data_IF_476243519270
#
_entry.id   IF_476243519270
#
_cell.length_a   1.000
_cell.length_b   1.000
_cell.length_c   1.000
_cell.angle_alpha   90.00
_cell.angle_beta   90.00
_cell.angle_gamma   90.00
#
_symmetry.space_group_name_H-M   'P 1'
#
loop_
_entity.id
_entity.type
_entity.pdbx_description
1 polymer ?
#
# COMPACT_ATOMS: atom_id res chain seq x y z
N UNK A 1 -0.74 12.61 17.44
CA UNK A 1 -1.63 13.66 17.29
C UNK A 1 -1.82 14.24 16.02
N UNK A 2 -2.66 14.57 15.74
CA UNK A 2 -3.51 14.65 13.82
C UNK A 2 -3.69 15.85 14.18
N UNK A 3 -3.43 16.81 13.38
CA UNK A 3 -3.67 18.56 13.27
C UNK A 3 -4.22 18.61 12.00
N UNK A 4 -4.54 20.28 11.60
CA UNK A 4 -4.61 20.59 10.42
C UNK A 4 -3.10 21.51 10.36
N UNK A 5 -3.13 22.04 9.25
CA UNK A 5 -1.99 22.27 8.88
C UNK A 5 -1.62 24.13 9.26
N UNK A 6 -2.78 25.05 9.62
CA UNK A 6 -2.70 26.13 9.88
C UNK A 6 -2.41 25.69 11.67
N UNK A 7 -3.14 24.82 12.33
CA UNK A 7 -2.64 24.40 13.62
C UNK A 7 -1.31 24.25 13.99
N UNK A 8 -0.51 23.30 12.79
CA UNK A 8 0.59 23.29 12.72
C UNK A 8 1.58 24.25 12.87
N UNK A 9 0.93 25.14 12.02
CA UNK A 9 1.44 26.27 11.32
C UNK A 9 2.09 27.48 13.49
N UNK A 10 0.80 27.25 13.19
CA UNK A 10 0.34 28.36 14.96
C UNK A 10 1.03 28.08 15.81
N UNK A 11 1.27 26.73 16.42
CA UNK A 11 2.34 26.19 17.03
C UNK A 11 3.20 25.97 16.83
N UNK A 12 4.21 26.40 15.98
CA UNK A 12 5.53 26.06 15.13
C UNK A 12 5.90 24.34 15.02
N UNK A 13 4.94 23.43 14.81
CA UNK A 13 4.90 22.17 14.74
C UNK A 13 6.15 21.83 13.97
N UNK A 14 7.69 21.22 14.26
CA UNK A 14 8.85 20.95 13.97
C UNK A 14 8.80 20.01 12.83
N UNK A 15 8.85 19.68 11.61
CA UNK A 15 9.23 18.65 10.96
C UNK A 15 7.62 17.64 11.00
N UNK A 16 6.83 18.26 10.30
CA UNK A 16 5.63 17.51 10.33
C UNK A 16 5.51 16.50 9.28
N UNK A 17 4.82 15.74 9.33
CA UNK A 17 4.76 14.20 8.73
C UNK A 17 2.96 14.84 8.31
N UNK A 18 2.98 14.92 6.55
CA UNK A 18 1.94 15.33 5.95
C UNK A 18 1.14 13.96 5.52
N UNK A 19 -0.53 13.96 5.36
CA UNK A 19 -0.99 12.73 5.46
C UNK A 19 -1.26 13.15 3.59
N UNK A 20 -1.04 12.50 2.53
CA UNK A 20 -1.65 13.40 1.03
C UNK A 20 -2.64 12.84 0.79
N UNK A 21 -2.81 11.61 0.87
CA UNK A 21 -4.31 10.93 1.09
C UNK A 21 -4.63 9.53 1.56
N UNK A 22 -6.07 9.24 1.94
CA UNK A 22 -6.17 8.02 2.49
C UNK A 22 -7.52 7.47 1.49
N UNK A 23 -7.53 6.16 1.81
CA UNK A 23 -8.69 5.57 1.08
C UNK A 23 -9.28 4.19 2.01
N UNK A 24 -10.17 4.05 2.14
CA UNK A 24 -10.85 2.79 2.26
C UNK A 24 -12.00 2.33 1.80
N UNK A 25 -11.50 1.29 1.59
CA UNK A 25 -12.53 0.11 0.56
C UNK A 25 -13.03 -1.05 1.43
N UNK A 26 -14.26 -1.89 0.96
CA UNK A 26 -14.79 -2.77 1.52
C UNK A 26 -14.95 -3.59 0.53
N UNK A 27 -15.63 -5.16 0.98
CA UNK A 27 -15.24 -6.18 -0.14
C UNK A 27 -16.59 -5.78 -1.24
N UNK A 28 -16.77 -5.89 -2.51
CA UNK A 28 -17.80 -5.96 -3.34
C UNK A 28 -18.19 -7.64 -3.32
N UNK A 29 -19.65 -7.83 -3.94
CA UNK A 29 -20.53 -8.92 -4.20
C UNK A 29 -19.44 -9.84 -4.90
N UNK A 30 -19.12 -8.86 -5.98
CA UNK A 30 -18.07 -9.94 -7.07
C UNK A 30 -17.06 -10.90 -6.21
N UNK A 31 -16.04 -10.24 -5.12
CA UNK A 31 -15.36 -10.95 -4.59
C UNK A 31 -15.25 -12.64 -4.25
N UNK A 32 -17.01 -12.97 -4.23
CA UNK A 32 -17.12 -14.26 -3.86
C UNK A 32 -17.57 -15.65 -4.82
N UNK A 33 -18.28 -14.43 -6.06
CA UNK A 33 -18.44 -14.82 -7.00
C UNK A 33 -17.14 -15.50 -8.27
N UNK A 34 -16.52 -15.37 -8.35
CA UNK A 34 -15.34 -14.99 -8.89
C UNK A 34 -14.78 -16.56 -8.88
N UNK A 35 -14.73 -17.08 -7.63
CA UNK A 35 -14.41 -18.73 -7.92
C UNK A 35 -12.84 -18.16 -7.59
N UNK A 36 -12.36 -17.26 -7.49
CA UNK A 36 -10.87 -17.22 -7.60
C UNK A 36 -10.32 -16.76 -6.12
N UNK A 37 -9.64 -17.86 -5.28
CA UNK A 37 -9.22 -17.85 -3.90
C UNK A 37 -8.68 -16.15 -3.88
N UNK A 38 -7.71 -15.63 -4.82
CA UNK A 38 -6.54 -14.01 -5.10
C UNK A 38 -7.90 -13.38 -4.77
N UNK A 39 -9.24 -12.73 -5.02
CA UNK A 39 -9.69 -12.30 -4.80
C UNK A 39 -10.66 -11.85 -3.47
N UNK A 40 -10.63 -13.35 -2.94
CA UNK A 40 -11.59 -13.88 -1.67
C UNK A 40 -10.22 -12.79 -0.66
N UNK A 41 -9.36 -13.16 -0.94
CA UNK A 41 -8.38 -12.52 0.22
C UNK A 41 -7.97 -11.15 0.26
N UNK A 42 -8.65 -10.43 -0.73
CA UNK A 42 -8.48 -8.81 -0.49
C UNK A 42 -7.93 -8.83 -1.52
N UNK A 43 -7.01 -9.30 -2.66
CA UNK A 43 -6.66 -8.34 -3.52
C UNK A 43 -7.13 -6.98 -4.20
N UNK A 44 -8.71 -7.43 -4.69
CA UNK A 44 -9.02 -6.31 -5.42
C UNK A 44 -9.12 -5.42 -4.35
N UNK A 45 -10.01 -5.53 -3.43
CA UNK A 45 -10.04 -4.38 -2.45
C UNK A 45 -8.48 -3.41 -2.04
N UNK A 46 -7.44 -4.03 -1.61
CA UNK A 46 -6.17 -3.42 -1.88
C UNK A 46 -5.98 -2.37 -2.97
N UNK A 47 -5.77 -3.14 -4.06
CA UNK A 47 -5.61 -3.11 -5.44
C UNK A 47 -6.75 -1.58 -5.49
N UNK A 48 -8.41 -1.44 -5.38
CA UNK A 48 -9.07 0.05 -4.98
C UNK A 48 -8.50 0.64 -4.42
N UNK A 49 -8.52 0.35 -2.95
CA UNK A 49 -7.70 1.37 -1.92
C UNK A 49 -5.98 2.16 -2.58
N UNK A 50 -5.55 1.20 -2.94
CA UNK A 50 -4.11 1.86 -3.73
C UNK A 50 -4.07 2.64 -4.87
N UNK A 51 -5.24 2.72 -5.76
CA UNK A 51 -5.47 3.09 -6.89
C UNK A 51 -5.99 4.43 -6.59
N UNK A 52 -7.19 4.83 -5.64
CA UNK A 52 -7.72 5.70 -4.64
C UNK A 52 -7.10 6.69 -4.29
N UNK A 53 -5.54 6.41 -3.26
CA UNK A 53 -4.93 6.85 -3.22
C UNK A 53 -3.30 7.45 -3.17
N UNK A 54 -3.17 6.86 -4.74
CA UNK A 54 -2.80 7.05 -5.58
C UNK A 54 -2.95 8.50 -6.77
N UNK A 55 -4.66 8.31 -7.44
CA UNK A 55 -5.09 9.36 -7.75
C UNK A 55 -5.24 10.57 -7.25
N UNK A 56 -5.64 10.12 -5.93
CA UNK A 56 -5.67 11.43 -4.83
C UNK A 56 -4.62 12.01 -4.10
N UNK A 57 -3.74 11.58 -3.89
CA UNK A 57 -2.22 11.51 -4.13
C UNK A 57 -1.14 12.41 -5.00
N UNK A 58 -1.94 12.28 -6.26
CA UNK A 58 -1.06 12.39 -7.60
C UNK A 58 0.28 11.53 -7.70
N UNK A 59 0.91 10.72 -6.42
CA UNK A 59 2.01 9.78 -6.43
C UNK A 59 1.87 8.55 -7.68
N UNK A 60 2.52 7.64 -7.88
CA UNK A 60 2.37 6.24 -7.97
C UNK A 60 3.15 5.80 -7.19
N UNK A 61 2.91 4.52 -7.52
CA UNK A 61 3.97 2.89 -6.57
C UNK A 61 5.60 3.12 -6.83
N UNK A 62 5.71 3.82 -7.87
CA UNK A 62 7.46 4.20 -8.15
C UNK A 62 7.82 4.80 -7.40
N UNK A 63 7.23 6.17 -6.90
CA UNK A 63 7.41 6.98 -5.91
C UNK A 63 7.19 6.76 -4.51
N UNK A 64 7.09 5.44 -3.51
CA UNK A 64 6.56 4.87 -2.51
C UNK A 64 8.41 4.55 -2.09
N UNK A 65 9.16 4.90 -1.27
CA UNK A 65 10.19 4.57 -0.78
C UNK A 65 10.07 3.22 0.36
N UNK A 66 9.15 3.22 1.49
CA UNK A 66 8.64 2.59 2.30
C UNK A 66 7.66 2.59 2.36
N UNK A 67 7.12 0.73 2.32
CA UNK A 67 5.56 0.56 2.69
C UNK A 67 5.34 -0.11 4.29
N UNK A 68 4.33 0.48 4.95
CA UNK A 68 4.01 -0.77 6.21
C UNK A 68 2.62 -1.42 5.81
N UNK A 69 2.84 -2.82 5.81
CA UNK A 69 1.71 -3.76 5.16
C UNK A 69 1.42 -4.25 6.93
N UNK A 70 0.05 -5.23 6.76
CA UNK A 70 -0.74 -5.23 7.53
C UNK A 70 -0.34 -7.43 7.80
N UNK A 71 0.85 -7.99 8.41
CA UNK A 71 0.91 -8.84 8.35
C UNK A 71 0.09 -10.18 8.57
N UNK A 72 -1.52 -10.09 9.06
CA UNK A 72 -2.64 -11.18 9.91
C UNK A 72 -2.58 -12.15 8.71
N UNK A 73 -1.46 -12.12 7.39
CA UNK A 73 -1.76 -12.99 6.65
C UNK A 73 -0.41 -13.34 6.03
N UNK A 74 0.08 -14.30 6.36
CA UNK A 74 1.81 -14.26 6.06
C UNK A 74 1.67 -14.84 4.14
N UNK A 75 0.78 -15.27 3.85
CA UNK A 75 0.56 -15.48 2.24
C UNK A 75 -0.15 -14.43 1.39
N UNK A 76 -0.46 -13.18 2.11
CA UNK A 76 -1.17 -11.97 1.73
C UNK A 76 0.27 -11.08 1.36
N UNK A 77 1.40 -11.06 1.71
CA UNK A 77 2.83 -10.24 1.38
C UNK A 77 2.72 -9.84 -0.36
N UNK A 78 2.78 -11.36 -1.43
CA UNK A 78 3.01 -11.19 -2.37
C UNK A 78 2.25 -10.49 -2.82
N UNK A 79 0.62 -11.18 -2.77
CA UNK A 79 -0.21 -10.71 -3.52
C UNK A 79 -0.79 -8.86 -3.07
N UNK A 80 -0.11 -8.47 -2.03
CA UNK A 80 -0.04 -7.10 -1.75
C UNK A 80 0.77 -6.58 -2.47
N UNK A 81 2.24 -6.73 -3.12
CA UNK A 81 2.82 -5.93 -4.13
C UNK A 81 2.43 -6.21 -5.05
N UNK A 82 2.02 -6.99 -5.55
CA UNK A 82 1.30 -6.61 -6.75
C UNK A 82 -0.24 -6.04 -6.82
N UNK A 83 -0.84 -6.33 -5.75
CA UNK A 83 -2.00 -5.28 -5.77
C UNK A 83 -2.25 -3.98 -5.12
N UNK A 84 -0.85 -3.77 -4.45
CA UNK A 84 -0.13 -1.75 -4.53
C UNK A 84 0.58 -1.48 -6.04
N UNK A 85 0.95 -2.56 -6.76
CA UNK A 85 1.25 -2.29 -7.86
C UNK A 85 3.11 -1.95 -7.76
N UNK A 86 3.95 -2.18 -6.65
CA UNK A 86 5.15 -2.35 -7.12
C UNK A 86 5.69 -3.19 -7.81
N UNK A 87 5.20 -3.98 -8.12
CA UNK A 87 5.33 -5.39 -9.44
C UNK A 87 4.14 -5.99 -9.58
N UNK A 88 4.33 -6.57 -11.20
CA UNK A 88 3.74 -6.83 -11.97
C UNK A 88 3.14 -7.91 -11.27
N UNK A 89 1.61 -8.61 -11.83
CA UNK A 89 1.11 -9.92 -11.54
C UNK A 89 1.92 -11.09 -11.95
N UNK A 90 1.82 -11.59 -11.01
CA UNK A 90 2.47 -12.90 -11.15
C UNK A 90 4.66 -12.84 -10.86
N UNK A 91 4.56 -11.49 -10.23
CA UNK A 91 6.09 -11.49 -10.26
C UNK A 91 6.24 -11.38 -8.66
N UNK A 92 5.65 -11.40 -7.96
CA UNK A 92 5.98 -10.53 -6.65
C UNK A 92 7.39 -11.98 -6.21
N UNK A 93 7.37 -12.96 -6.57
CA UNK A 93 8.19 -14.09 -5.68
C UNK A 93 9.49 -13.34 -5.83
N UNK A 94 9.89 -13.11 -7.45
CA UNK A 94 11.27 -12.38 -8.20
C UNK A 94 11.10 -11.31 -7.48
N UNK A 95 10.70 -10.44 -7.23
CA UNK A 95 10.80 -8.74 -6.33
C UNK A 95 11.19 -9.35 -5.02
N UNK A 96 10.85 -10.44 -4.42
CA UNK A 96 11.63 -10.24 -2.86
C UNK A 96 12.54 -11.45 -3.08
N UNK A 97 12.87 -12.69 -4.24
CA UNK A 97 14.34 -12.76 -4.53
C UNK A 97 15.30 -11.66 -4.74
N UNK A 98 15.18 -10.96 -5.67
CA UNK A 98 16.02 -9.78 -6.34
C UNK A 98 16.14 -8.89 -5.02
N UNK A 99 15.53 -9.28 -3.73
CA UNK A 99 15.88 -8.01 -3.06
C UNK A 99 15.53 -6.54 -3.10
N UNK A 100 14.33 -6.43 -4.33
CA UNK A 100 13.76 -4.91 -4.29
C UNK A 100 12.54 -4.91 -3.19
N UNK A 101 12.08 -5.51 -2.51
CA UNK A 101 11.37 -5.45 -0.86
C UNK A 101 12.42 -5.06 0.53
N UNK A 102 13.24 -5.05 0.16
CA UNK A 102 13.81 -4.70 1.41
C UNK A 102 15.37 -3.66 1.14
N UNK A 103 15.98 -3.28 2.07
CA UNK A 103 16.90 -1.87 2.05
C UNK A 103 17.86 -2.24 0.75
N UNK A 104 17.94 -1.04 0.47
CA UNK A 104 18.98 -1.12 -1.01
C UNK A 104 18.11 -1.73 -2.16
N UNK A 105 16.96 -2.11 -2.26
CA UNK A 105 16.12 -2.51 -3.45
C UNK A 105 14.80 -1.07 -3.97
N UNK A 106 13.52 -1.58 -4.53
CA UNK A 106 12.87 -0.29 -4.32
C UNK A 106 12.09 -0.12 -3.81
N UNK A 107 11.48 -0.32 -2.65
CA UNK A 107 10.53 -0.33 -1.50
C UNK A 107 10.95 -1.03 -0.23
N UNK A 108 11.09 -0.41 0.83
CA UNK A 108 10.97 -1.64 1.65
C UNK A 108 9.67 -1.53 2.48
N UNK A 109 10.04 -2.63 2.59
CA UNK A 109 8.66 -3.51 3.32
C UNK A 109 8.55 -3.90 4.66
N UNK A 110 7.53 -3.15 5.85
CA UNK A 110 7.69 -4.02 6.93
C UNK A 110 8.90 -3.36 7.83
N UNK A 111 8.44 -2.20 8.39
CA UNK A 111 9.76 -1.72 9.78
C UNK A 111 9.13 -1.92 11.15
N UNK A 112 8.94 -2.74 11.62
CA UNK A 112 8.86 -2.84 13.16
C UNK A 112 10.36 -3.81 13.38
#
# INVERSE_FOLDING_TARGET
>A
MLCSEDFARRHRVRSPVVIRAQAMTSDTPGTFDSGDMMRVVGYDMTREAARQVYEASGYGPQDIGVAELHDCFTVNELISYEALGFTPEGTAEKFVLDGDNTYGGKVVTNRS
#
